data_IF_615459467679
#
_entry.id   IF_615459467679
#
_cell.length_a   1.000
_cell.length_b   1.000
_cell.length_c   1.000
_cell.angle_alpha   90.00
_cell.angle_beta   90.00
_cell.angle_gamma   90.00
#
_symmetry.space_group_name_H-M   'P 1'
#
loop_
_entity.id
_entity.type
_entity.pdbx_description
1 polymer ?
#
# COMPACT_ATOMS: atom_id res chain seq x y z
N UNK A 1 6.15 -102.30 -32.59
CA UNK A 1 6.43 -101.62 -31.43
C UNK A 1 5.48 -100.06 -31.30
N UNK A 2 5.25 -100.71 -30.01
CA UNK A 2 4.18 -98.98 -30.01
C UNK A 2 4.76 -97.46 -28.81
N UNK A 3 3.67 -96.89 -29.34
CA UNK A 3 3.87 -95.33 -28.53
C UNK A 3 4.68 -95.27 -27.27
N UNK A 4 5.47 -93.97 -27.39
CA UNK A 4 4.92 -93.29 -25.89
C UNK A 4 5.60 -92.02 -26.34
N UNK A 5 4.75 -90.90 -26.26
CA UNK A 5 4.78 -89.34 -26.41
C UNK A 5 4.56 -88.49 -25.29
N UNK A 6 5.44 -88.20 -24.34
CA UNK A 6 5.45 -87.36 -23.00
C UNK A 6 5.34 -86.00 -23.57
N UNK A 7 4.41 -85.36 -23.06
CA UNK A 7 3.83 -83.90 -22.87
C UNK A 7 3.59 -83.76 -21.40
N UNK A 8 4.33 -83.11 -20.92
CA UNK A 8 3.36 -82.18 -19.50
C UNK A 8 4.02 -81.04 -19.33
N UNK A 9 3.12 -80.01 -18.88
CA UNK A 9 3.14 -78.92 -18.91
C UNK A 9 3.87 -78.18 -18.24
N UNK A 10 4.89 -77.23 -18.55
CA UNK A 10 5.00 -76.02 -18.01
C UNK A 10 4.23 -75.17 -17.23
N UNK A 11 3.64 -74.60 -15.87
CA UNK A 11 2.88 -73.72 -15.72
C UNK A 11 2.91 -72.33 -16.21
N UNK A 12 1.88 -71.83 -16.28
CA UNK A 12 1.89 -69.97 -16.71
C UNK A 12 1.48 -69.66 -15.59
N UNK A 13 3.10 -68.92 -14.93
CA UNK A 13 2.55 -67.93 -13.75
C UNK A 13 1.72 -66.17 -14.27
N UNK A 14 0.68 -65.76 -14.18
CA UNK A 14 0.41 -64.85 -14.93
C UNK A 14 0.17 -63.79 -13.36
N UNK A 15 1.63 -63.01 -13.33
CA UNK A 15 1.57 -62.19 -12.49
C UNK A 15 1.08 -60.70 -13.07
N UNK A 16 -0.52 -60.77 -12.50
CA UNK A 16 -1.04 -59.31 -12.47
C UNK A 16 -0.41 -58.52 -11.56
N UNK A 17 0.24 -57.39 -12.81
CA UNK A 17 0.85 -56.33 -11.62
C UNK A 17 -0.33 -54.78 -11.71
N UNK A 18 -0.88 -55.20 -10.78
CA UNK A 18 -2.51 -54.10 -10.43
C UNK A 18 -0.96 -52.88 -10.13
N UNK A 19 -1.10 -52.32 -11.44
CA UNK A 19 -0.58 -50.48 -11.52
C UNK A 19 -1.75 -49.72 -10.44
N UNK A 20 -1.68 -49.74 -9.51
CA UNK A 20 -2.65 -48.34 -8.92
C UNK A 20 -2.15 -47.16 -9.44
N UNK A 21 -2.53 -46.91 -10.80
CA UNK A 21 -2.61 -45.65 -11.28
C UNK A 21 -3.19 -44.10 -9.98
N UNK A 22 -2.81 -43.75 -9.65
CA UNK A 22 -3.03 -42.76 -8.86
C UNK A 22 -3.94 -41.59 -9.71
N UNK A 23 -4.68 -41.41 -10.69
CA UNK A 23 -4.82 -40.31 -11.40
C UNK A 23 -5.03 -39.12 -10.09
N UNK A 24 -3.71 -38.45 -9.97
CA UNK A 24 -3.28 -37.31 -9.95
C UNK A 24 -4.54 -36.03 -10.66
N UNK A 25 -5.75 -36.03 -9.91
CA UNK A 25 -6.93 -34.92 -10.61
C UNK A 25 -6.59 -33.45 -10.34
N UNK A 26 -5.28 -33.00 -11.41
CA UNK A 26 -5.06 -31.72 -11.18
C UNK A 26 -6.05 -31.06 -12.33
N UNK A 27 -7.29 -31.10 -11.51
CA UNK A 27 -8.71 -30.32 -11.74
C UNK A 27 -7.84 -29.16 -11.61
N UNK A 28 -7.74 -28.32 -12.98
CA UNK A 28 -7.32 -26.94 -13.04
C UNK A 28 -8.45 -25.78 -12.40
N UNK A 29 -8.34 -25.72 -11.44
CA UNK A 29 -8.78 -25.13 -11.00
C UNK A 29 -8.95 -23.34 -11.52
N UNK A 30 -10.17 -23.37 -11.74
CA UNK A 30 -10.55 -21.38 -12.57
C UNK A 30 -9.66 -21.05 -11.51
N UNK A 31 -9.21 -20.22 -11.77
CA UNK A 31 -8.23 -18.79 -11.24
C UNK A 31 -9.25 -17.82 -10.44
N UNK A 32 -10.91 -18.21 -10.52
CA UNK A 32 -11.65 -17.58 -9.48
C UNK A 32 -11.79 -18.68 -8.33
N UNK A 33 -11.62 -19.99 -8.54
CA UNK A 33 -11.22 -20.80 -7.71
C UNK A 33 -10.00 -20.10 -6.25
N UNK A 34 -9.24 -20.42 -7.18
CA UNK A 34 -7.64 -19.98 -6.26
C UNK A 34 -7.70 -18.50 -5.94
N UNK A 35 -8.40 -17.44 -6.52
CA UNK A 35 -8.93 -16.60 -6.12
C UNK A 35 -9.42 -16.46 -4.67
N UNK A 36 -10.74 -17.44 -5.01
CA UNK A 36 -11.45 -17.30 -3.25
C UNK A 36 -10.84 -18.14 -2.67
N UNK A 37 -9.67 -18.43 -2.46
CA UNK A 37 -8.66 -19.18 -1.11
C UNK A 37 -7.87 -17.96 -0.33
N UNK A 38 -8.04 -17.03 -1.04
CA UNK A 38 -6.65 -16.06 -1.09
C UNK A 38 -7.43 -14.99 0.23
N UNK A 39 -7.23 -14.96 1.22
CA UNK A 39 -7.43 -14.31 1.64
C UNK A 39 -6.57 -12.81 2.56
N UNK A 40 -5.23 -13.18 2.55
CA UNK A 40 -4.52 -12.41 3.30
C UNK A 40 -3.73 -12.37 2.50
N UNK A 41 -2.66 -11.41 2.58
CA UNK A 41 -1.28 -10.64 1.72
C UNK A 41 -0.19 -11.41 1.64
N UNK A 42 0.16 -12.05 2.56
CA UNK A 42 0.83 -13.43 2.49
C UNK A 42 0.48 -14.37 1.52
N UNK A 43 -0.82 -14.89 1.79
CA UNK A 43 -1.34 -16.10 0.22
C UNK A 43 -1.13 -15.14 -0.88
N UNK A 44 -1.66 -14.17 -0.86
CA UNK A 44 -1.44 -13.20 -1.86
C UNK A 44 0.33 -13.60 -2.49
N UNK A 45 1.06 -13.02 -1.79
CA UNK A 45 2.45 -13.19 -2.20
C UNK A 45 3.06 -14.75 -2.42
N UNK A 46 2.70 -15.44 -1.40
CA UNK A 46 2.44 -16.77 -2.16
C UNK A 46 2.22 -17.60 -3.33
N UNK A 47 1.08 -16.59 -4.00
CA UNK A 47 0.46 -17.03 -5.27
C UNK A 47 0.85 -16.47 -6.29
N UNK A 48 1.65 -15.52 -6.09
CA UNK A 48 2.34 -14.39 -7.00
C UNK A 48 3.62 -15.31 -7.30
N UNK A 49 4.16 -15.93 -6.50
CA UNK A 49 5.67 -16.95 -6.12
C UNK A 49 5.34 -17.95 -7.39
N UNK A 50 4.21 -18.44 -6.92
CA UNK A 50 4.07 -20.53 -7.37
C UNK A 50 3.58 -20.22 -8.62
N UNK A 51 2.77 -18.96 -8.87
CA UNK A 51 2.08 -19.04 -10.51
C UNK A 51 3.17 -17.98 -11.59
N UNK A 52 4.22 -18.45 -11.78
CA UNK A 52 5.20 -17.60 -13.02
C UNK A 52 4.85 -17.21 -14.14
N UNK A 53 3.17 -17.67 -14.46
CA UNK A 53 2.48 -17.76 -15.90
C UNK A 53 1.83 -16.42 -15.95
N UNK A 54 1.34 -15.88 -15.13
CA UNK A 54 0.75 -14.76 -14.78
C UNK A 54 1.25 -13.66 -14.60
N UNK A 55 0.98 -12.26 -15.16
CA UNK A 55 1.27 -10.90 -14.81
C UNK A 55 0.48 -10.51 -13.30
N UNK A 56 1.17 -10.59 -12.54
CA UNK A 56 0.19 -10.88 -10.97
C UNK A 56 1.18 -9.56 -10.07
N UNK A 57 0.21 -8.67 -9.42
CA UNK A 57 1.08 -7.43 -8.49
C UNK A 57 -0.15 -7.35 -7.62
N UNK A 58 0.35 -7.21 -6.60
CA UNK A 58 -0.27 -6.05 -4.60
C UNK A 58 -0.39 -4.93 -5.64
N UNK A 59 -1.30 -4.03 -5.58
CA UNK A 59 -0.96 -2.45 -5.73
C UNK A 59 -2.17 -2.06 -4.12
N UNK A 60 -1.70 -0.89 -3.64
CA UNK A 60 -2.11 -0.02 -2.77
C UNK A 60 -3.04 1.21 -3.07
N UNK A 61 -4.04 1.25 -3.16
CA UNK A 61 -5.11 2.33 -3.62
C UNK A 61 -5.47 2.97 -2.29
N UNK A 62 -4.70 4.32 -2.80
CA UNK A 62 -5.49 5.30 -1.32
C UNK A 62 -6.36 6.44 -1.92
N UNK A 63 -7.52 6.60 -1.80
CA UNK A 63 -9.00 7.26 -2.42
C UNK A 63 -8.73 8.66 -2.68
N UNK A 64 -7.76 9.00 -1.44
CA UNK A 64 -7.00 10.19 -2.00
C UNK A 64 -6.45 10.11 -3.17
N UNK A 65 -5.61 9.70 -3.17
CA UNK A 65 -4.45 9.94 -4.75
C UNK A 65 -4.98 9.11 -5.97
N UNK A 66 -5.80 7.95 -6.02
CA UNK A 66 -6.21 7.48 -6.82
C UNK A 66 -8.03 8.07 -7.47
N UNK A 67 -7.84 8.82 -8.14
CA UNK A 67 -9.45 8.87 -8.75
C UNK A 67 -9.22 8.30 -10.07
N UNK A 68 -8.83 7.81 -10.41
CA UNK A 68 -9.00 7.02 -12.06
C UNK A 68 -10.71 5.72 -11.48
N UNK A 69 -10.99 5.59 -13.32
CA UNK A 69 -12.70 5.49 -13.02
C UNK A 69 -12.34 3.92 -12.69
N UNK A 70 -11.78 3.15 -12.98
CA UNK A 70 -11.31 1.52 -12.14
C UNK A 70 -10.93 2.16 -10.50
N UNK A 71 -10.07 2.69 -10.13
CA UNK A 71 -10.05 3.40 -9.35
C UNK A 71 -11.36 2.98 -7.92
N UNK A 72 -12.52 4.48 -8.58
CA UNK A 72 -13.39 4.42 -8.10
C UNK A 72 -14.62 3.37 -7.64
N UNK A 73 -14.31 2.46 -8.91
CA UNK A 73 -14.91 1.01 -9.00
C UNK A 73 -14.81 0.20 -8.01
N UNK A 74 -13.14 -0.14 -7.90
CA UNK A 74 -12.70 -1.08 -6.56
C UNK A 74 -13.00 -0.30 -5.19
N UNK A 75 -12.75 1.08 -4.67
CA UNK A 75 -13.66 1.60 -3.63
C UNK A 75 -15.00 0.92 -3.36
N UNK A 76 -15.23 0.74 -4.02
CA UNK A 76 -16.95 0.43 -4.13
C UNK A 76 -17.33 -1.29 -3.49
N UNK A 77 -15.94 -2.25 -3.38
CA UNK A 77 -15.93 -3.10 -3.43
C UNK A 77 -15.44 -3.56 -1.91
N UNK A 78 -16.08 -4.59 -1.14
CA UNK A 78 -15.81 -5.19 0.07
C UNK A 78 -14.48 -6.07 -0.03
N UNK A 79 -13.99 -6.42 1.36
CA UNK A 79 -13.00 -7.16 1.34
C UNK A 79 -13.09 -8.58 0.79
N UNK A 80 -12.07 -10.05 -0.14
CA UNK A 80 -12.79 -10.77 -0.74
C UNK A 80 -13.61 -10.29 -2.08
N UNK A 81 -13.79 -9.60 -2.25
CA UNK A 81 -14.72 -9.21 -3.32
C UNK A 81 -13.94 -9.50 -4.64
N UNK A 82 -14.13 -9.55 -6.04
CA UNK A 82 -13.32 -9.26 -7.28
C UNK A 82 -14.19 -8.94 -8.65
N UNK A 83 -13.28 -7.90 -8.45
CA UNK A 83 -13.83 -7.21 -10.22
C UNK A 83 -12.49 -7.84 -11.39
N UNK A 84 -13.45 -8.21 -12.46
CA UNK A 84 -13.14 -8.23 -14.13
C UNK A 84 -13.18 -7.06 -14.64
N UNK A 85 -12.57 -7.15 -15.61
CA UNK A 85 -12.09 -6.34 -16.85
C UNK A 85 -11.60 -7.44 -17.75
N UNK A 86 -12.04 -7.10 -18.94
CA UNK A 86 -12.16 -7.96 -20.38
C UNK A 86 -11.53 -7.26 -21.11
N UNK A 87 -10.23 -7.79 -22.12
CA UNK A 87 -9.97 -6.75 -23.53
C UNK A 87 -9.82 -8.32 -24.55
N UNK A 88 -9.75 -7.84 -25.32
CA UNK A 88 -9.36 -8.53 -26.36
C UNK A 88 -8.62 -9.84 -26.74
N UNK A 89 -7.59 -9.52 -25.55
CA UNK A 89 -6.03 -10.59 -25.76
C UNK A 89 -6.06 -11.15 -24.01
N UNK A 90 -6.44 -10.20 -23.04
CA UNK A 90 -6.96 -10.51 -21.59
C UNK A 90 -7.63 -10.25 -20.97
N UNK A 91 -7.75 -11.14 -19.71
CA UNK A 91 -8.89 -11.11 -18.47
C UNK A 91 -8.06 -10.55 -17.40
N UNK A 92 -8.33 -9.68 -16.52
CA UNK A 92 -7.55 -9.18 -15.32
C UNK A 92 -8.87 -8.88 -14.40
N UNK A 93 -7.97 -9.82 -13.42
CA UNK A 93 -8.99 -10.16 -12.16
C UNK A 93 -8.05 -8.75 -10.55
N UNK A 94 -9.06 -8.31 -10.25
CA UNK A 94 -8.90 -7.40 -9.27
C UNK A 94 -9.49 -7.83 -7.64
N UNK A 95 -8.69 -8.80 -7.02
CA UNK A 95 -9.21 -9.13 -5.95
C UNK A 95 -9.13 -7.95 -4.97
N UNK A 96 -10.05 -7.40 -3.76
CA UNK A 96 -9.64 -6.63 -2.88
C UNK A 96 -9.34 -7.30 -1.58
N UNK A 97 -7.85 -7.34 -1.66
CA UNK A 97 -7.16 -8.58 -0.09
C UNK A 97 -7.64 -7.89 1.59
N UNK A 98 -7.65 -6.46 1.15
CA UNK A 98 -7.97 -5.10 2.53
C UNK A 98 -8.48 -4.32 2.28
N UNK A 99 -9.71 -3.45 3.15
CA UNK A 99 -10.06 -2.33 3.33
C UNK A 99 -10.10 -1.86 4.35
N UNK A 100 -9.09 -0.51 4.22
CA UNK A 100 -8.55 -0.12 5.93
C UNK A 100 -9.75 1.53 5.74
N UNK A 101 -9.77 2.03 6.92
CA UNK A 101 -10.12 3.68 7.16
C UNK A 101 -8.93 3.94 8.18
N UNK A 102 -8.54 5.21 7.93
CA UNK A 102 -7.26 6.02 8.81
C UNK A 102 -7.35 7.11 8.49
N UNK A 103 -7.03 7.55 9.59
CA UNK A 103 -7.50 9.26 9.74
C UNK A 103 -5.72 9.96 9.57
N UNK A 104 -5.97 10.65 8.65
CA UNK A 104 -4.87 10.94 7.40
C UNK A 104 -4.92 12.53 8.08
N UNK A 105 -3.64 13.38 8.26
CA UNK A 105 -3.56 14.70 8.81
C UNK A 105 -2.26 15.60 7.23
N UNK A 106 -2.67 16.71 7.45
CA UNK A 106 -2.02 17.28 5.98
C UNK A 106 -1.72 18.78 6.87
N UNK A 107 -0.13 19.09 7.02
CA UNK A 107 0.09 20.69 7.50
C UNK A 107 1.03 20.86 6.44
N UNK A 108 1.41 22.50 6.93
CA UNK A 108 2.69 22.79 6.04
C UNK A 108 3.58 23.46 7.25
N UNK A 109 4.63 22.99 6.79
CA UNK A 109 6.00 23.69 7.95
C UNK A 109 7.10 24.25 7.31
N UNK A 110 8.06 25.35 8.11
CA UNK A 110 9.22 25.39 7.91
C UNK A 110 9.64 25.00 8.55
N UNK A 111 10.82 24.16 8.32
CA UNK A 111 12.21 23.52 9.64
C UNK A 111 13.00 24.90 9.26
N UNK A 112 13.57 24.58 10.52
CA UNK A 112 14.83 25.34 11.26
C UNK A 112 15.66 24.63 12.09
N UNK A 113 16.88 24.06 11.28
CA UNK A 113 17.99 23.63 11.99
C UNK A 113 18.93 23.75 12.90
N UNK A 114 18.81 23.44 14.16
CA UNK A 114 19.22 24.29 15.45
C UNK A 114 20.88 23.31 15.31
N UNK A 115 21.58 22.83 15.13
CA UNK A 115 22.88 22.53 14.23
C UNK A 115 23.33 23.87 13.57
N UNK A 116 22.24 24.40 12.82
CA UNK A 116 23.22 25.31 11.97
C UNK A 116 22.69 26.58 12.42
N UNK A 117 22.04 26.78 13.53
CA UNK A 117 21.57 28.36 13.99
C UNK A 117 20.97 28.18 15.14
N UNK A 118 21.29 29.07 16.37
CA UNK A 118 20.75 28.63 17.61
C UNK A 118 19.91 29.02 17.52
N UNK A 119 19.03 28.42 18.81
CA UNK A 119 17.91 28.63 18.92
C UNK A 119 17.34 29.88 19.70
N UNK A 120 18.10 30.91 19.83
CA UNK A 120 18.11 32.48 20.06
C UNK A 120 17.10 32.88 18.55
N UNK A 121 18.27 32.60 17.35
CA UNK A 121 18.22 33.17 16.50
C UNK A 121 16.59 32.37 15.82
N UNK A 122 16.98 31.43 15.54
CA UNK A 122 15.57 30.58 15.44
C UNK A 122 14.16 30.88 15.58
N UNK A 123 14.09 31.42 17.04
CA UNK A 123 13.14 31.71 17.26
C UNK A 123 12.56 33.12 17.17
N UNK A 124 13.86 33.95 17.20
CA UNK A 124 13.67 35.24 16.60
C UNK A 124 13.18 35.39 14.39
N UNK A 125 13.65 34.46 14.02
CA UNK A 125 12.97 33.92 13.16
C UNK A 125 11.50 33.60 12.84
N UNK A 126 10.94 32.62 13.79
CA UNK A 126 9.92 31.93 14.08
C UNK A 126 8.97 33.24 13.69
N UNK A 127 9.23 34.07 15.02
CA UNK A 127 8.24 35.65 15.24
C UNK A 127 8.14 36.50 14.05
N UNK A 128 9.08 36.76 13.42
CA UNK A 128 9.37 37.74 12.35
C UNK A 128 8.27 36.64 10.96
N UNK A 129 8.54 35.52 10.98
CA UNK A 129 7.33 34.54 9.59
C UNK A 129 5.93 34.46 10.53
N UNK A 130 5.78 34.44 11.50
CA UNK A 130 4.68 34.67 12.26
C UNK A 130 3.97 36.29 11.60
N UNK A 131 4.13 37.26 11.95
CA UNK A 131 3.91 38.74 11.36
C UNK A 131 4.09 38.81 10.08
N UNK A 132 5.11 38.15 9.39
CA UNK A 132 4.87 38.30 7.95
C UNK A 132 3.49 37.62 7.21
N UNK A 133 3.50 36.25 7.47
CA UNK A 133 2.43 35.59 7.34
C UNK A 133 0.96 36.28 7.79
N UNK A 134 0.79 37.36 9.46
CA UNK A 134 -0.19 37.98 9.64
C UNK A 134 -0.91 39.05 8.69
N UNK A 135 0.50 39.82 8.00
CA UNK A 135 0.66 40.53 7.37
C UNK A 135 0.00 40.26 5.99
N UNK A 136 -0.34 39.10 5.31
CA UNK A 136 -0.89 38.74 4.25
C UNK A 136 0.30 37.82 3.44
N UNK A 137 1.66 37.84 3.95
CA UNK A 137 2.79 37.16 2.66
C UNK A 137 1.87 35.65 3.15
N UNK A 138 2.09 34.98 2.30
CA UNK A 138 1.43 33.45 1.99
C UNK A 138 2.68 32.63 2.72
N UNK A 139 2.10 31.61 3.39
CA UNK A 139 3.20 30.40 4.33
C UNK A 139 4.32 29.59 3.24
N UNK A 140 3.17 29.82 2.18
CA UNK A 140 3.94 29.15 0.67
C UNK A 140 5.18 29.52 0.38
N UNK A 141 5.02 31.08 0.33
CA UNK A 141 6.69 32.06 -0.42
C UNK A 141 7.90 31.74 1.10
N UNK A 142 7.26 31.88 2.18
CA UNK A 142 7.83 31.59 3.74
C UNK A 142 8.59 30.38 3.76
N UNK A 143 7.98 29.53 3.27
CA UNK A 143 8.55 28.05 3.92
C UNK A 143 9.18 28.23 2.50
N UNK A 144 8.99 28.23 1.25
CA UNK A 144 10.40 28.24 0.51
C UNK A 144 11.42 28.98 0.14
N UNK A 145 11.04 29.62 1.03
CA UNK A 145 12.27 30.71 1.34
C UNK A 145 13.28 30.46 2.39
N UNK A 146 12.59 29.66 3.32
CA UNK A 146 13.14 29.52 4.99
C UNK A 146 13.26 28.44 5.46
N UNK A 147 12.37 27.24 5.17
CA UNK A 147 12.38 25.96 5.20
C UNK A 147 13.82 25.30 5.00
N UNK A 148 14.52 24.50 5.65
CA UNK A 148 15.71 24.07 5.42
C UNK A 148 15.39 22.52 5.08
N UNK A 149 14.42 22.35 4.61
CA UNK A 149 13.87 20.55 4.38
C UNK A 149 13.53 20.71 3.25
N UNK A 150 13.55 19.46 2.61
CA UNK A 150 12.95 19.60 1.06
C UNK A 150 11.84 19.51 0.94
N UNK A 151 10.73 19.57 1.71
CA UNK A 151 9.24 20.15 1.60
C UNK A 151 9.04 22.10 1.34
N UNK A 152 10.30 22.84 1.34
CA UNK A 152 10.44 23.90 0.84
C UNK A 152 9.83 24.36 -0.33
N UNK A 153 10.38 24.15 -1.34
CA UNK A 153 10.15 23.92 -3.01
C UNK A 153 8.19 23.39 -2.81
N UNK A 154 7.66 22.73 -2.14
CA UNK A 154 6.46 22.30 -2.29
C UNK A 154 5.36 23.56 -1.23
N UNK A 155 6.09 24.53 -1.21
CA UNK A 155 5.57 25.81 0.03
C UNK A 155 5.74 24.90 1.72
N UNK A 156 6.25 24.18 1.88
CA UNK A 156 6.53 23.79 3.49
C UNK A 156 4.84 22.29 3.53
N UNK A 157 4.17 22.33 2.26
CA UNK A 157 3.79 20.85 2.40
C UNK A 157 3.62 19.80 2.86
N UNK A 158 3.28 18.83 3.59
CA UNK A 158 3.40 17.40 3.94
C UNK A 158 2.83 16.42 3.17
N UNK A 159 1.82 16.89 2.55
CA UNK A 159 1.16 15.96 2.20
C UNK A 159 0.19 15.35 2.77
N UNK A 160 -1.02 14.37 2.76
CA UNK A 160 -1.37 13.56 3.19
C UNK A 160 -0.67 12.34 4.27
N UNK A 161 -0.54 12.56 5.36
CA UNK A 161 0.15 11.25 5.79
C UNK A 161 -0.33 10.75 7.02
N UNK A 162 0.04 9.14 7.59
CA UNK A 162 -0.60 8.60 8.74
C UNK A 162 0.34 8.88 10.29
N UNK A 163 -0.09 9.06 10.91
CA UNK A 163 0.57 8.47 11.97
C UNK A 163 1.56 7.55 12.38
N UNK A 164 2.71 7.62 12.87
CA UNK A 164 4.22 6.84 12.74
C UNK A 164 5.02 6.57 11.03
N UNK A 165 4.67 8.31 10.38
CA UNK A 165 5.57 8.48 9.46
C UNK A 165 6.54 9.62 9.44
N UNK A 166 6.52 10.14 10.99
CA UNK A 166 6.76 11.48 11.16
C UNK A 166 7.63 11.21 12.63
N UNK A 167 8.18 12.26 13.08
CA UNK A 167 8.94 12.04 14.02
C UNK A 167 7.81 11.79 15.30
N UNK A 168 7.56 11.60 16.18
CA UNK A 168 6.66 11.01 17.14
C UNK A 168 6.59 12.12 17.86
N UNK A 169 7.34 12.92 18.14
CA UNK A 169 6.76 14.58 19.13
C UNK A 169 6.30 15.41 18.08
N UNK A 170 6.26 15.13 17.00
CA UNK A 170 6.01 16.17 15.65
C UNK A 170 4.46 15.56 15.55
N UNK A 171 4.34 14.25 15.34
CA UNK A 171 2.59 13.55 15.14
C UNK A 171 1.88 14.28 16.51
N UNK A 172 2.39 14.17 17.37
CA UNK A 172 1.97 14.16 18.61
C UNK A 172 1.42 15.97 18.75
N UNK A 173 1.82 16.68 18.39
CA UNK A 173 2.12 18.08 18.49
C UNK A 173 0.63 18.19 17.34
N UNK A 174 0.53 17.65 16.08
CA UNK A 174 -0.73 17.99 15.27
C UNK A 174 -1.51 16.98 15.76
N UNK A 175 -1.53 16.22 16.36
CA UNK A 175 -3.17 14.96 16.40
C UNK A 175 -3.51 15.66 17.96
N UNK A 176 -2.86 15.62 18.75
CA UNK A 176 -3.51 16.16 20.08
C UNK A 176 -4.24 17.36 20.34
N UNK A 177 -3.40 18.61 19.40
CA UNK A 177 -3.85 19.66 19.68
C UNK A 177 -4.76 20.39 18.85
N UNK A 178 -6.05 20.41 19.21
CA UNK A 178 -6.70 21.12 18.64
C UNK A 178 -6.44 22.51 17.96
N UNK A 179 -5.93 22.50 17.12
CA UNK A 179 -5.96 23.82 16.30
C UNK A 179 -6.74 24.38 15.34
N UNK A 180 -7.07 25.10 15.14
CA UNK A 180 -7.86 26.00 13.89
C UNK A 180 -6.89 25.50 12.27
N UNK A 181 -8.12 25.83 11.43
CA UNK A 181 -7.53 26.30 9.95
C UNK A 181 -7.20 27.35 10.19
N UNK A 182 -5.42 27.75 9.69
CA UNK A 182 -4.93 28.64 9.91
C UNK A 182 -4.29 28.94 10.44
N UNK A 183 -4.15 28.15 11.84
CA UNK A 183 -3.57 28.58 12.97
C UNK A 183 -1.67 28.15 12.32
N UNK A 184 -0.81 29.24 13.05
CA UNK A 184 0.05 29.08 12.96
C UNK A 184 0.74 29.01 14.71
N UNK A 185 1.80 27.52 14.68
CA UNK A 185 2.48 27.33 15.89
C UNK A 185 3.38 27.18 15.57
N UNK A 186 4.24 26.58 16.78
CA UNK A 186 5.56 26.23 16.39
C UNK A 186 5.71 24.39 17.36
N UNK A 187 6.58 24.17 16.70
CA UNK A 187 6.78 22.67 17.23
C UNK A 187 8.51 22.40 17.11
N UNK A 188 8.76 21.85 18.64
CA UNK A 188 10.09 21.75 19.07
C UNK A 188 10.49 20.40 19.75
N UNK A 189 11.72 19.77 18.70
CA UNK A 189 12.10 18.67 18.85
C UNK A 189 13.52 18.39 19.74
N UNK A 190 13.42 19.13 21.11
CA UNK A 190 15.15 19.87 21.33
C UNK A 190 16.31 18.14 21.36
N UNK A 191 15.63 17.51 21.57
CA UNK A 191 16.69 15.94 21.46
C UNK A 191 17.19 15.77 20.02
N UNK A 192 16.56 16.67 19.40
CA UNK A 192 17.52 16.23 17.90
C UNK A 192 18.01 18.01 17.45
N UNK A 193 17.54 19.02 18.13
CA UNK A 193 17.74 19.91 17.36
C UNK A 193 17.07 20.58 16.53
N UNK A 194 16.07 20.39 16.33
CA UNK A 194 14.91 20.42 15.29
C UNK A 194 13.71 21.22 16.05
N UNK A 195 13.12 22.31 15.23
CA UNK A 195 12.14 23.46 15.40
C UNK A 195 11.49 23.56 14.12
N UNK A 196 10.36 23.67 14.11
CA UNK A 196 9.12 23.95 13.08
C UNK A 196 8.44 24.97 13.62
N UNK A 197 8.22 25.75 12.39
CA UNK A 197 7.09 26.81 12.73
C UNK A 197 5.58 25.75 11.67
N UNK A 198 4.59 25.27 12.12
CA UNK A 198 3.42 24.68 11.36
C UNK A 198 2.36 25.69 11.43
N UNK A 199 1.88 25.59 10.03
CA UNK A 199 0.21 25.67 9.70
C UNK A 199 -0.50 25.08 9.45
N UNK A 200 -1.56 25.23 10.51
CA UNK A 200 -2.83 24.07 10.12
C UNK A 200 -3.70 24.25 8.63
N UNK A 201 -3.28 23.44 7.50
CA UNK A 201 -3.81 23.80 6.24
C UNK A 201 -5.00 23.05 6.13
N UNK A 202 -5.24 21.66 7.20
CA UNK A 202 -6.19 21.06 6.39
C UNK A 202 -6.69 20.34 8.32
N UNK A 203 -8.08 20.33 8.67
CA UNK A 203 -8.65 19.58 9.23
C UNK A 203 -8.44 17.85 8.92
N UNK A 204 -7.86 16.79 10.12
CA UNK A 204 -7.68 15.80 9.93
C UNK A 204 -8.84 15.17 8.89
N UNK A 205 -8.76 13.60 8.26
CA UNK A 205 -9.77 13.58 7.10
C UNK A 205 -9.61 11.83 7.13
N UNK A 206 -10.46 10.99 7.40
CA UNK A 206 -10.52 9.86 7.23
C UNK A 206 -9.84 9.57 5.67
N UNK A 207 -9.18 8.61 5.21
CA UNK A 207 -9.27 8.41 4.40
C UNK A 207 -8.95 6.91 4.26
N UNK A 208 -9.77 5.85 3.17
CA UNK A 208 -9.96 4.20 2.59
C UNK A 208 -8.81 4.04 1.89
N UNK A 209 -8.11 3.32 2.32
CA UNK A 209 -6.94 2.36 1.56
C UNK A 209 -7.69 1.05 1.34
N UNK A 210 -7.14 0.52 0.08
CA UNK A 210 -7.62 -0.90 -0.31
C UNK A 210 -6.41 -1.55 -0.79
N UNK A 211 -5.85 -2.49 -0.45
CA UNK A 211 -5.06 -3.50 -1.06
C UNK A 211 -5.83 -4.63 -2.38
N UNK A 212 -4.88 -4.69 -3.55
CA UNK A 212 -5.34 -5.49 -4.48
C UNK A 212 -4.82 -6.07 -5.03
N UNK A 213 -4.88 -7.51 -5.00
CA UNK A 213 -4.35 -8.52 -6.08
C UNK A 213 -4.87 -8.01 -7.18
N UNK A 214 -4.20 -7.54 -8.31
CA UNK A 214 -4.32 -7.29 -9.65
C UNK A 214 -3.43 -8.96 -10.58
N UNK A 215 -4.62 -9.92 -10.90
CA UNK A 215 -4.00 -11.12 -11.90
C UNK A 215 -4.35 -10.49 -13.44
N UNK A 216 -3.21 -10.81 -14.11
CA UNK A 216 -3.83 -10.95 -15.74
C UNK A 216 -3.04 -12.26 -16.50
N UNK A 217 -4.65 -12.50 -17.10
CA UNK A 217 -4.44 -14.12 -17.68
C UNK A 217 -5.13 -13.74 -19.41
N UNK A 218 -3.65 -14.19 -20.15
CA UNK A 218 -4.25 -14.33 -21.78
C UNK A 218 -5.64 -14.88 -21.62
N UNK A 219 -6.49 -14.41 -22.62
CA UNK A 219 -7.52 -15.35 -23.34
C UNK A 219 -7.57 -16.45 -24.10
N UNK A 220 -7.67 -17.65 -24.14
CA UNK A 220 -7.78 -19.09 -24.98
C UNK A 220 -8.00 -18.83 -25.75
#
# INVERSE_FOLDING_TARGET
>A
MKKFKTNTMKQHLLLLSFSIFTLLLNAQRSTEEVLATIETQEQAKQFIKDKYSFNSKIFVFNEEKHKTQLAKALFKLEKGQVKQENSEYDKTLYKILDKTISSYYRVSYIFLDGNTHSLESINALRKTLILKYNNGISFNDLANRYSMDTNAKKGGDTGWFTLGNMHPDFENAISTNAHNLNDVYTVDIPSKNWYYLVLQTYKPKDITEIEVLKIIEPID
#
